data_IF_694860834524
#
_entry.id   IF_694860834524
#
_cell.length_a   1.000
_cell.length_b   1.000
_cell.length_c   1.000
_cell.angle_alpha   90.00
_cell.angle_beta   90.00
_cell.angle_gamma   90.00
#
_symmetry.space_group_name_H-M   'P 1'
#
loop_
_entity.id
_entity.type
_entity.pdbx_description
1 polymer ?
#
# COMPACT_ATOMS: atom_id res chain seq x y z
N UNK A 1 -74.47 -62.49 78.41
CA UNK A 1 -74.98 -62.82 77.06
C UNK A 1 -76.04 -62.45 76.30
N UNK A 2 -75.84 -61.41 75.10
CA UNK A 2 -76.93 -60.28 74.80
C UNK A 2 -78.37 -61.09 75.01
N UNK A 3 -79.33 -60.24 75.35
CA UNK A 3 -80.46 -60.73 75.27
C UNK A 3 -81.23 -60.49 74.07
N UNK A 4 -81.95 -61.93 73.85
CA UNK A 4 -82.70 -62.17 72.72
C UNK A 4 -83.56 -61.28 71.95
N UNK A 5 -83.81 -60.35 72.75
CA UNK A 5 -84.82 -59.03 72.26
C UNK A 5 -83.51 -58.35 72.00
N UNK A 6 -82.92 -57.37 72.27
CA UNK A 6 -81.61 -56.33 72.22
C UNK A 6 -81.47 -56.79 70.32
N UNK A 7 -80.85 -58.25 70.54
CA UNK A 7 -80.32 -58.61 69.09
C UNK A 7 -81.46 -58.54 68.29
N UNK A 8 -82.86 -58.76 68.24
CA UNK A 8 -83.94 -58.44 67.43
C UNK A 8 -84.22 -57.34 67.50
N UNK A 9 -84.07 -56.54 68.30
CA UNK A 9 -84.24 -54.98 68.01
C UNK A 9 -83.05 -54.11 67.18
N UNK A 10 -81.43 -54.78 67.66
CA UNK A 10 -80.52 -54.04 66.45
C UNK A 10 -80.78 -54.68 65.14
N UNK A 11 -81.26 -56.11 64.88
CA UNK A 11 -81.39 -56.65 63.34
C UNK A 11 -82.45 -55.68 62.71
N UNK A 12 -83.76 -55.40 63.39
CA UNK A 12 -84.63 -54.39 62.82
C UNK A 12 -84.51 -53.40 62.67
N UNK A 13 -83.62 -52.64 63.33
CA UNK A 13 -82.87 -51.59 63.07
C UNK A 13 -81.96 -51.28 61.92
N UNK A 14 -80.88 -52.29 61.87
CA UNK A 14 -80.62 -52.76 60.93
C UNK A 14 -80.96 -52.46 59.23
N UNK A 15 -82.08 -53.39 59.74
CA UNK A 15 -83.24 -53.95 58.29
C UNK A 15 -83.49 -52.73 57.91
N UNK A 16 -84.37 -51.51 58.68
CA UNK A 16 -84.89 -50.36 58.61
C UNK A 16 -83.68 -49.17 58.01
N UNK A 17 -82.18 -48.99 58.16
CA UNK A 17 -81.59 -48.57 57.57
C UNK A 17 -81.09 -48.91 56.19
N UNK A 18 -81.16 -50.30 55.72
CA UNK A 18 -81.10 -51.27 54.67
C UNK A 18 -82.17 -50.58 53.71
N UNK A 19 -83.82 -50.90 54.05
CA UNK A 19 -84.74 -50.34 53.34
C UNK A 19 -84.51 -48.64 52.83
N UNK A 20 -84.02 -47.93 53.47
CA UNK A 20 -83.80 -46.36 53.53
C UNK A 20 -82.59 -46.20 52.62
N UNK A 21 -81.59 -46.94 52.80
CA UNK A 21 -80.35 -46.87 51.73
C UNK A 21 -80.99 -47.53 50.18
N UNK A 22 -81.65 -48.27 50.43
CA UNK A 22 -82.14 -49.50 48.72
C UNK A 22 -82.92 -48.41 47.87
N UNK A 23 -84.07 -47.62 49.04
CA UNK A 23 -84.87 -46.49 48.75
C UNK A 23 -84.08 -45.25 48.08
N UNK A 24 -83.17 -44.37 49.09
CA UNK A 24 -82.17 -43.51 48.28
C UNK A 24 -81.34 -43.89 47.01
N UNK A 25 -80.73 -45.44 47.00
CA UNK A 25 -80.25 -45.77 45.93
C UNK A 25 -80.92 -45.99 44.67
N UNK A 26 -82.35 -46.72 44.61
CA UNK A 26 -83.27 -46.39 43.78
C UNK A 26 -83.86 -44.62 43.15
N UNK A 27 -84.05 -43.93 44.33
CA UNK A 27 -84.24 -42.33 43.42
C UNK A 27 -83.15 -42.18 42.72
N UNK A 28 -81.96 -42.10 43.59
CA UNK A 28 -80.61 -41.41 42.81
C UNK A 28 -80.37 -42.22 41.33
N UNK A 29 -80.52 -43.49 41.62
CA UNK A 29 -80.59 -44.50 40.02
C UNK A 29 -81.97 -43.94 38.84
N UNK A 30 -82.99 -43.51 39.50
CA UNK A 30 -84.27 -43.19 38.74
C UNK A 30 -84.06 -42.00 38.57
N UNK A 31 -83.15 -40.98 39.37
CA UNK A 31 -83.17 -39.53 38.76
C UNK A 31 -81.46 -39.39 37.72
N UNK A 32 -80.84 -40.66 37.86
CA UNK A 32 -79.21 -40.40 36.79
C UNK A 32 -80.37 -41.18 35.19
N UNK A 33 -81.17 -42.12 35.80
CA UNK A 33 -81.89 -42.95 34.25
C UNK A 33 -82.76 -41.76 33.68
N UNK A 34 -83.51 -41.01 34.61
CA UNK A 34 -84.25 -39.37 34.13
C UNK A 34 -83.19 -38.85 33.38
N UNK A 35 -81.86 -38.38 33.72
CA UNK A 35 -80.91 -37.65 32.74
C UNK A 35 -80.53 -38.79 31.69
N UNK A 36 -80.25 -39.50 31.84
CA UNK A 36 -79.95 -40.27 30.64
C UNK A 36 -81.47 -40.47 29.61
N UNK A 37 -82.39 -40.43 30.26
CA UNK A 37 -83.71 -41.08 29.28
C UNK A 37 -84.09 -39.84 28.98
N UNK A 38 -83.74 -38.67 29.52
CA UNK A 38 -84.59 -37.80 28.67
C UNK A 38 -83.51 -37.93 27.27
N UNK A 39 -83.82 -38.35 26.45
CA UNK A 39 -84.21 -38.09 25.24
C UNK A 39 -84.34 -36.92 24.42
N UNK A 40 -82.85 -36.15 24.72
CA UNK A 40 -82.37 -34.94 24.06
C UNK A 40 -82.91 -34.95 22.75
N UNK A 41 -83.61 -34.82 22.12
CA UNK A 41 -84.30 -34.94 20.60
C UNK A 41 -82.88 -34.86 19.62
N UNK A 42 -82.77 -35.65 18.75
CA UNK A 42 -81.63 -36.12 17.89
C UNK A 42 -82.32 -34.49 16.81
N UNK A 43 -82.88 -33.41 17.12
CA UNK A 43 -82.45 -31.97 16.60
C UNK A 43 -80.57 -32.28 16.07
N UNK A 44 -79.94 -31.75 15.06
CA UNK A 44 -78.49 -31.24 14.96
C UNK A 44 -78.04 -30.37 15.78
N UNK A 45 -77.83 -30.59 16.86
CA UNK A 45 -77.34 -29.76 17.82
C UNK A 45 -75.81 -30.60 18.65
N UNK A 46 -74.90 -30.53 17.64
CA UNK A 46 -73.42 -30.88 18.49
C UNK A 46 -73.61 -29.41 19.69
N UNK A 47 -73.20 -29.67 20.77
CA UNK A 47 -73.38 -29.07 21.98
C UNK A 47 -71.66 -27.84 21.62
N UNK A 48 -72.42 -26.76 21.79
CA UNK A 48 -71.76 -25.73 21.67
C UNK A 48 -70.46 -25.42 22.34
N UNK A 49 -70.74 -26.35 23.34
CA UNK A 49 -68.99 -26.64 23.77
C UNK A 49 -68.20 -27.55 22.95
N UNK A 50 -68.67 -28.45 22.49
CA UNK A 50 -67.63 -29.25 21.41
C UNK A 50 -66.86 -28.59 20.35
N UNK A 51 -67.51 -27.51 20.30
CA UNK A 51 -67.36 -26.59 18.93
C UNK A 51 -66.27 -25.60 19.10
N UNK A 52 -66.57 -24.99 20.28
CA UNK A 52 -65.40 -24.33 20.94
C UNK A 52 -64.03 -24.80 21.31
N UNK A 53 -64.02 -25.98 21.61
CA UNK A 53 -62.48 -26.41 22.23
C UNK A 53 -62.20 -27.18 20.80
N UNK A 54 -62.70 -27.23 20.07
CA UNK A 54 -62.08 -27.56 18.79
C UNK A 54 -61.68 -26.22 17.76
N UNK A 55 -62.39 -25.53 17.74
CA UNK A 55 -62.00 -24.07 16.96
C UNK A 55 -60.69 -23.07 18.22
N UNK A 56 -60.50 -23.92 19.54
CA UNK A 56 -59.40 -23.60 20.54
C UNK A 56 -58.60 -24.54 19.98
N UNK A 57 -58.38 -25.63 19.32
CA UNK A 57 -57.61 -26.57 19.15
C UNK A 57 -57.25 -26.16 17.46
N UNK A 58 -57.86 -25.98 16.75
CA UNK A 58 -57.34 -25.46 15.72
C UNK A 58 -56.46 -24.28 15.92
N UNK A 59 -56.87 -23.10 16.21
CA UNK A 59 -56.08 -21.95 16.30
C UNK A 59 -55.17 -22.19 17.80
N UNK A 60 -54.72 -23.12 18.43
CA UNK A 60 -53.91 -23.38 18.96
C UNK A 60 -52.41 -23.78 17.88
N UNK A 61 -52.77 -25.00 16.99
CA UNK A 61 -52.84 -25.48 16.02
C UNK A 61 -52.08 -24.66 15.18
N UNK A 62 -52.35 -23.18 14.88
CA UNK A 62 -52.39 -22.42 13.65
C UNK A 62 -51.10 -21.69 14.17
N UNK A 63 -51.49 -21.34 15.61
CA UNK A 63 -50.03 -20.54 16.27
C UNK A 63 -48.80 -21.71 16.76
N UNK A 64 -49.09 -22.49 16.43
CA UNK A 64 -47.77 -23.79 16.70
C UNK A 64 -47.23 -23.55 15.31
N UNK A 65 -48.24 -24.01 14.46
CA UNK A 65 -47.42 -23.86 13.12
C UNK A 65 -46.41 -22.08 12.28
N UNK A 66 -47.56 -21.07 12.79
CA UNK A 66 -46.57 -19.97 13.05
C UNK A 66 -45.26 -20.02 13.77
N UNK A 67 -45.36 -19.80 14.61
CA UNK A 67 -44.16 -19.98 15.50
C UNK A 67 -43.14 -20.97 14.97
N UNK A 68 -43.42 -22.47 14.24
CA UNK A 68 -42.38 -23.00 14.12
C UNK A 68 -41.82 -22.21 12.38
N UNK A 69 -42.89 -21.38 12.33
CA UNK A 69 -42.39 -20.82 10.59
C UNK A 69 -41.21 -20.05 11.12
N UNK A 70 -41.78 -19.40 12.35
CA UNK A 70 -40.81 -17.81 12.96
C UNK A 70 -39.50 -18.59 13.08
N UNK A 71 -39.40 -20.04 13.81
CA UNK A 71 -38.58 -20.03 14.39
C UNK A 71 -37.52 -20.70 13.18
N UNK A 72 -38.03 -21.82 11.84
CA UNK A 72 -37.01 -21.47 10.73
C UNK A 72 -36.54 -20.44 10.14
N UNK A 73 -37.28 -19.36 10.24
CA UNK A 73 -36.53 -18.32 9.56
C UNK A 73 -35.73 -17.55 10.48
N UNK A 74 -35.45 -17.27 11.36
CA UNK A 74 -34.86 -17.22 13.03
C UNK A 74 -33.67 -17.96 12.43
N UNK A 75 -33.81 -19.30 12.30
CA UNK A 75 -32.56 -20.21 12.11
C UNK A 75 -31.54 -20.27 10.83
N UNK A 76 -32.14 -19.50 9.92
CA UNK A 76 -32.45 -19.00 8.82
C UNK A 76 -31.36 -17.79 8.87
N UNK A 77 -31.94 -17.17 9.25
CA UNK A 77 -31.39 -15.70 9.65
C UNK A 77 -29.91 -16.08 10.65
N UNK A 78 -29.90 -16.79 11.34
CA UNK A 78 -28.71 -17.63 12.38
C UNK A 78 -27.47 -17.87 11.25
N UNK A 79 -27.67 -18.52 10.56
CA UNK A 79 -26.43 -19.31 9.69
C UNK A 79 -26.17 -17.87 8.67
N UNK A 80 -26.81 -17.04 8.38
CA UNK A 80 -26.31 -15.82 7.70
C UNK A 80 -25.58 -15.11 8.81
N UNK A 81 -25.81 -15.13 10.16
CA UNK A 81 -24.60 -14.25 10.93
C UNK A 81 -23.38 -15.12 10.96
N UNK A 82 -23.34 -16.60 10.94
CA UNK A 82 -22.57 -16.97 10.65
C UNK A 82 -21.10 -16.76 9.54
N UNK A 83 -22.18 -16.62 8.12
CA UNK A 83 -21.36 -16.39 7.50
C UNK A 83 -20.87 -15.00 7.26
N UNK A 84 -21.61 -14.09 7.89
CA UNK A 84 -20.76 -12.64 8.24
C UNK A 84 -19.67 -12.75 8.94
N UNK A 85 -19.71 -13.31 10.30
CA UNK A 85 -18.44 -13.59 11.14
C UNK A 85 -17.25 -14.15 10.15
N UNK A 86 -17.54 -14.92 9.27
CA UNK A 86 -16.39 -15.66 8.89
C UNK A 86 -15.75 -14.66 7.76
N UNK A 87 -16.74 -14.19 7.14
CA UNK A 87 -16.27 -12.77 5.54
C UNK A 87 -15.62 -11.96 7.19
N UNK A 88 -15.99 -11.52 8.25
CA UNK A 88 -15.30 -10.14 9.15
C UNK A 88 -13.64 -10.71 9.05
N UNK A 89 -13.72 -11.88 9.83
CA UNK A 89 -12.43 -12.93 10.39
C UNK A 89 -11.83 -12.85 8.99
N UNK A 90 -12.10 -13.32 7.96
CA UNK A 90 -11.22 -13.49 6.44
C UNK A 90 -10.74 -11.79 6.37
N UNK A 91 -11.74 -10.69 6.53
CA UNK A 91 -11.49 -8.93 6.28
C UNK A 91 -10.50 -8.80 7.27
N UNK A 92 -10.15 -9.31 8.38
CA UNK A 92 -9.40 -8.62 9.17
C UNK A 92 -8.17 -9.32 9.34
N UNK A 93 -8.26 -10.65 8.41
CA UNK A 93 -6.89 -11.32 8.51
C UNK A 93 -6.13 -10.72 6.94
N UNK A 94 -7.26 -9.75 5.77
CA UNK A 94 -6.84 -9.18 5.16
C UNK A 94 -5.80 -8.26 5.38
N UNK A 95 -6.74 -7.38 6.29
CA UNK A 95 -6.01 -6.22 6.90
C UNK A 95 -4.84 -6.32 7.52
N UNK A 96 -4.95 -7.31 8.34
CA UNK A 96 -3.47 -7.65 9.18
C UNK A 96 -2.23 -7.74 8.25
N UNK A 97 -2.39 -8.79 7.27
CA UNK A 97 -1.47 -8.96 5.97
C UNK A 97 -1.17 -7.69 5.05
N UNK A 98 -2.04 -6.92 4.59
CA UNK A 98 -1.97 -5.65 3.94
C UNK A 98 -0.61 -4.50 5.05
N UNK A 99 -1.74 -4.17 6.52
CA UNK A 99 -0.91 -3.36 7.33
C UNK A 99 0.74 -3.89 7.02
N UNK A 100 1.27 -5.29 7.47
CA UNK A 100 2.20 -5.80 7.38
C UNK A 100 3.26 -5.56 5.88
N UNK A 101 2.97 -5.44 4.92
CA UNK A 101 3.00 -5.01 3.30
C UNK A 101 3.26 -3.62 3.61
N UNK A 102 2.45 -2.97 4.26
CA UNK A 102 2.63 -1.19 4.55
C UNK A 102 4.16 -1.06 5.33
N UNK A 103 3.75 -1.91 6.37
CA UNK A 103 5.26 -1.74 7.52
C UNK A 103 6.43 -2.12 6.71
N UNK A 104 6.90 -3.24 5.84
CA UNK A 104 8.09 -3.28 4.99
C UNK A 104 8.22 -2.69 4.03
N UNK A 105 7.01 -1.84 2.93
CA UNK A 105 7.57 -1.23 2.18
C UNK A 105 7.87 0.25 2.86
N UNK A 106 7.21 0.81 4.02
CA UNK A 106 7.84 2.15 4.73
C UNK A 106 9.58 2.08 4.90
N UNK A 107 9.58 0.85 5.27
CA UNK A 107 11.17 -0.25 6.04
C UNK A 107 11.87 0.48 4.76
N UNK A 108 11.65 -0.52 3.21
CA UNK A 108 12.50 -0.87 2.38
C UNK A 108 12.29 0.68 1.61
N UNK A 109 11.80 1.93 1.78
CA UNK A 109 11.52 3.19 1.45
C UNK A 109 12.51 3.83 2.46
N UNK A 110 12.58 3.95 3.93
CA UNK A 110 13.65 4.34 4.40
C UNK A 110 15.08 4.03 3.87
N UNK A 111 15.63 2.58 3.74
CA UNK A 111 16.82 2.08 3.30
C UNK A 111 17.19 2.97 2.24
N UNK A 112 16.29 3.19 0.99
CA UNK A 112 16.52 3.64 0.09
C UNK A 112 16.65 4.86 -0.25
N UNK A 113 15.85 5.40 1.17
CA UNK A 113 15.84 7.20 1.19
C UNK A 113 17.50 7.13 1.82
N UNK A 114 17.83 6.42 2.79
CA UNK A 114 19.39 6.38 3.13
C UNK A 114 20.39 6.27 2.27
N UNK A 115 20.19 5.49 1.54
CA UNK A 115 21.40 5.06 0.88
C UNK A 115 21.63 6.37 -0.56
N UNK A 116 20.04 6.71 -0.83
CA UNK A 116 20.18 8.17 -1.42
C UNK A 116 21.27 9.00 -1.11
N UNK A 117 20.78 9.28 0.35
CA UNK A 117 21.35 10.31 0.83
C UNK A 117 22.76 10.19 0.94
N UNK A 118 23.34 8.64 1.48
CA UNK A 118 24.81 8.40 0.80
C UNK A 118 25.29 8.73 -0.15
N UNK A 119 25.17 8.17 -1.40
CA UNK A 119 25.41 8.49 -2.20
C UNK A 119 25.40 9.83 -2.74
N UNK A 120 24.47 10.49 -2.59
CA UNK A 120 24.67 12.08 -2.78
C UNK A 120 25.60 12.86 -1.53
N UNK A 121 26.12 12.27 -0.75
CA UNK A 121 26.80 12.93 0.16
C UNK A 121 28.90 12.61 -0.47
N UNK A 122 28.70 10.97 -0.95
CA UNK A 122 30.12 10.86 -1.11
C UNK A 122 30.86 11.22 -2.73
N UNK A 123 30.01 10.91 -3.35
CA UNK A 123 30.33 10.59 -4.85
C UNK A 123 30.83 12.01 -5.51
N UNK A 124 29.66 12.73 -5.71
CA UNK A 124 29.82 14.52 -6.25
C UNK A 124 31.12 15.52 -5.84
N UNK A 125 31.12 15.25 -3.87
CA UNK A 125 32.18 15.88 -3.67
C UNK A 125 33.41 15.51 -3.44
N UNK A 126 33.90 14.31 -3.36
CA UNK A 126 35.26 13.43 -3.67
C UNK A 126 35.73 13.56 -5.15
N UNK A 127 35.21 13.38 -5.71
CA UNK A 127 35.28 13.58 -7.65
C UNK A 127 35.53 14.86 -7.59
N UNK A 128 35.09 15.34 -7.31
CA UNK A 128 35.29 17.31 -8.02
C UNK A 128 36.91 17.81 -6.94
N UNK A 129 36.67 16.64 -5.70
CA UNK A 129 37.93 17.31 -4.88
C UNK A 129 39.22 16.92 -5.99
N UNK A 130 39.05 15.49 -6.20
CA UNK A 130 40.20 14.81 -6.89
C UNK A 130 40.11 15.33 -8.23
N UNK A 131 39.39 15.61 -8.88
CA UNK A 131 39.35 16.59 -10.34
C UNK A 131 40.04 17.89 -10.38
N UNK A 132 39.80 18.17 -9.13
CA UNK A 132 40.35 19.34 -8.86
C UNK A 132 42.08 19.50 -8.18
N UNK A 133 42.69 18.75 -7.77
CA UNK A 133 43.87 18.46 -7.15
C UNK A 133 44.77 17.71 -8.46
N UNK A 134 43.92 17.21 -9.37
CA UNK A 134 44.77 16.61 -10.73
C UNK A 134 44.91 17.86 -11.67
N UNK A 135 44.05 18.38 -12.08
CA UNK A 135 44.40 19.98 -12.43
C UNK A 135 44.97 20.96 -11.91
N UNK A 136 45.44 20.90 -10.56
CA UNK A 136 46.18 21.55 -10.18
C UNK A 136 47.86 21.01 -10.39
N UNK A 137 47.94 19.77 -10.41
CA UNK A 137 49.13 19.39 -10.35
C UNK A 137 49.48 19.53 -11.79
N UNK A 138 48.49 19.04 -12.64
CA UNK A 138 49.02 19.57 -14.30
C UNK A 138 48.92 20.94 -14.49
N UNK A 139 48.68 22.05 -14.02
CA UNK A 139 49.07 22.90 -13.78
C UNK A 139 50.33 23.32 -13.36
N UNK A 140 50.42 22.83 -12.36
CA UNK A 140 52.18 22.84 -12.07
C UNK A 140 53.17 22.31 -12.64
N UNK A 141 53.07 20.94 -13.31
CA UNK A 141 53.67 20.88 -13.94
C UNK A 141 53.75 21.21 -15.87
N UNK A 142 52.63 22.09 -16.38
CA UNK A 142 52.95 22.97 -17.59
C UNK A 142 53.51 24.08 -16.72
N UNK A 143 53.52 24.53 -16.12
CA UNK A 143 54.48 26.11 -15.56
C UNK A 143 55.64 25.29 -15.10
N UNK A 144 56.07 24.39 -15.05
CA UNK A 144 57.12 24.05 -15.08
C UNK A 144 58.22 23.49 -16.17
N UNK A 145 57.52 22.58 -17.60
CA UNK A 145 57.30 22.77 -18.76
C UNK A 145 57.61 23.94 -19.12
N UNK A 146 56.77 25.33 -19.26
CA UNK A 146 56.93 26.49 -19.91
C UNK A 146 57.78 27.30 -19.22
N UNK A 147 58.40 27.67 -18.39
CA UNK A 147 59.11 28.02 -17.85
C UNK A 147 60.60 27.49 -18.33
N UNK A 148 61.09 26.19 -18.63
CA UNK A 148 62.00 25.80 -19.61
C UNK A 148 62.31 26.06 -20.89
N UNK A 149 60.68 26.38 -21.18
CA UNK A 149 60.99 26.92 -22.82
C UNK A 149 61.02 28.23 -22.94
N UNK A 150 61.56 29.02 -22.37
CA UNK A 150 61.96 30.28 -22.46
C UNK A 150 63.64 30.63 -22.76
N UNK A 151 64.01 30.97 -23.88
CA UNK A 151 65.65 31.21 -23.81
C UNK A 151 65.62 32.69 -23.78
N UNK A 152 66.42 33.20 -22.88
CA UNK A 152 66.77 34.52 -22.78
C UNK A 152 67.52 35.19 -23.57
N UNK A 153 67.64 36.04 -24.66
CA UNK A 153 68.12 36.71 -25.40
C UNK A 153 67.55 37.99 -25.27
N UNK A 154 68.95 38.60 -24.17
CA UNK A 154 68.51 40.08 -24.09
C UNK A 154 67.37 40.74 -23.33
N UNK A 155 66.73 41.82 -23.62
CA UNK A 155 65.79 42.38 -22.47
C UNK A 155 64.38 41.84 -23.19
N UNK A 156 64.64 41.07 -24.84
CA UNK A 156 63.12 40.76 -25.05
C UNK A 156 62.85 38.85 -25.33
N UNK A 157 61.54 38.91 -24.34
CA UNK A 157 61.07 37.56 -24.39
C UNK A 157 60.48 37.11 -25.60
N UNK A 158 60.87 35.71 -25.65
CA UNK A 158 60.46 35.38 -27.38
C UNK A 158 60.71 33.76 -27.10
N UNK A 159 59.06 33.18 -27.24
CA UNK A 159 59.03 32.04 -27.62
C UNK A 159 59.38 31.09 -28.30
N UNK A 160 60.17 30.30 -28.35
CA UNK A 160 61.50 29.57 -29.36
C UNK A 160 60.56 29.14 -30.15
N UNK A 161 59.59 28.82 -30.75
CA UNK A 161 58.24 28.57 -31.62
C UNK A 161 58.56 29.82 -32.75
N UNK A 162 58.27 30.70 -32.38
CA UNK A 162 58.48 31.62 -33.22
C UNK A 162 59.58 32.11 -34.08
N UNK A 163 60.74 32.05 -33.13
CA UNK A 163 62.23 32.76 -33.87
C UNK A 163 62.29 31.62 -34.32
N UNK A 164 62.37 30.23 -34.02
CA UNK A 164 62.87 29.28 -35.39
C UNK A 164 61.93 29.34 -36.54
N UNK A 165 60.73 29.47 -36.60
CA UNK A 165 60.07 29.82 -37.65
C UNK A 165 59.95 30.87 -38.45
N UNK A 166 60.25 32.36 -37.35
CA UNK A 166 60.92 33.14 -38.51
C UNK A 166 62.42 32.96 -39.05
N UNK A 167 63.06 32.48 -38.34
CA UNK A 167 64.82 32.41 -39.07
C UNK A 167 64.56 31.32 -40.06
N UNK A 168 63.65 30.32 -40.00
CA UNK A 168 63.82 29.43 -41.35
C UNK A 168 63.05 30.24 -42.64
N UNK A 169 62.23 31.03 -42.19
CA UNK A 169 61.39 31.97 -43.12
C UNK A 169 62.80 32.76 -44.15
N UNK A 170 63.27 33.91 -43.54
CA UNK A 170 64.15 34.49 -43.38
C UNK A 170 65.46 33.40 -44.64
N UNK A 171 65.98 32.03 -43.75
CA UNK A 171 67.04 31.34 -44.29
C UNK A 171 66.53 31.21 -46.02
N UNK A 172 65.13 30.51 -45.87
CA UNK A 172 64.41 30.14 -47.50
C UNK A 172 64.68 31.02 -48.27
N UNK A 173 63.96 32.63 -48.17
CA UNK A 173 63.97 33.33 -48.82
C UNK A 173 65.17 33.76 -48.91
N UNK A 174 66.18 34.09 -48.68
CA UNK A 174 67.81 33.85 -48.72
C UNK A 174 68.20 32.89 -49.32
N UNK A 175 68.11 31.71 -49.41
CA UNK A 175 68.55 30.36 -50.03
C UNK A 175 67.79 30.33 -51.64
N UNK A 176 66.86 30.70 -51.55
CA UNK A 176 65.73 31.20 -53.07
C UNK A 176 66.32 32.71 -53.91
N UNK A 177 66.98 33.21 -53.54
CA UNK A 177 66.89 34.54 -54.19
C UNK A 177 68.89 34.16 -54.45
N UNK A 178 69.31 33.03 -53.52
CA UNK A 178 70.98 33.17 -54.38
C UNK A 178 70.78 31.55 -55.29
N UNK A 179 69.23 31.04 -54.95
CA UNK A 179 69.30 30.18 -56.08
C UNK A 179 68.86 30.53 -57.62
N UNK A 180 67.97 31.74 -57.31
CA UNK A 180 67.56 32.94 -58.51
C UNK A 180 68.62 33.50 -58.72
N UNK A 181 70.24 33.38 -58.49
CA UNK A 181 71.13 34.13 -58.75
C UNK A 181 71.44 35.83 -58.71
N UNK A 182 70.40 36.39 -58.34
CA UNK A 182 69.73 37.38 -57.96
C UNK A 182 71.07 37.92 -56.71
N UNK A 183 72.06 38.08 -56.31
CA UNK A 183 73.11 38.42 -55.88
C UNK A 183 73.23 40.30 -55.07
N UNK A 184 72.86 40.86 -56.53
CA UNK A 184 72.61 42.51 -56.12
C UNK A 184 71.85 42.67 -54.94
N UNK A 185 70.62 41.96 -55.36
CA UNK A 185 69.58 41.87 -54.34
C UNK A 185 70.19 42.27 -52.88
N UNK A 186 70.69 40.77 -52.58
CA UNK A 186 71.23 40.07 -51.20
C UNK A 186 71.85 41.53 -50.31
N UNK A 187 72.63 41.80 -52.08
CA UNK A 187 74.12 42.91 -51.53
C UNK A 187 73.52 44.25 -51.36
N UNK A 188 72.18 44.46 -51.34
CA UNK A 188 71.80 46.09 -51.44
C UNK A 188 70.65 46.61 -49.82
N UNK A 189 70.79 47.53 -49.94
CA UNK A 189 70.02 47.96 -48.64
C UNK A 189 68.61 47.95 -48.39
N UNK A 190 68.16 47.62 -49.57
CA UNK A 190 66.77 47.07 -49.59
C UNK A 190 66.49 45.64 -49.01
N UNK A 191 67.76 44.17 -48.95
CA UNK A 191 67.47 43.27 -48.33
C UNK A 191 67.64 43.19 -46.36
N UNK A 192 68.74 44.33 -45.99
CA UNK A 192 68.17 44.47 -44.69
C UNK A 192 67.21 44.80 -44.66
N UNK A 193 66.57 45.96 -45.03
CA UNK A 193 65.20 46.89 -44.81
C UNK A 193 63.95 45.98 -44.69
N UNK A 194 64.18 44.80 -45.80
CA UNK A 194 63.01 43.91 -45.89
C UNK A 194 63.49 42.65 -44.50
N UNK A 195 64.71 42.26 -44.40
CA UNK A 195 64.61 41.88 -42.84
C UNK A 195 63.86 42.09 -41.65
N UNK A 196 64.62 43.71 -41.62
CA UNK A 196 64.23 44.36 -40.76
C UNK A 196 62.37 44.71 -40.43
N UNK A 197 61.63 44.89 -41.94
CA UNK A 197 60.37 44.91 -42.05
C UNK A 197 59.60 43.55 -41.41
N UNK A 198 60.15 42.58 -41.66
CA UNK A 198 59.93 41.06 -41.32
C UNK A 198 59.73 40.87 -39.69
N UNK A 199 60.84 41.38 -39.42
CA UNK A 199 61.16 41.40 -37.73
C UNK A 199 59.91 42.44 -37.15
N UNK A 200 60.11 43.73 -37.52
CA UNK A 200 58.87 44.75 -37.31
C UNK A 200 57.57 43.94 -37.58
N UNK A 201 56.99 43.73 -38.35
CA UNK A 201 56.27 43.02 -38.82
C UNK A 201 55.39 41.59 -37.82
N UNK A 202 56.40 40.97 -37.22
CA UNK A 202 56.26 39.77 -36.32
C UNK A 202 56.29 40.37 -34.67
N UNK A 203 56.77 41.44 -34.83
CA UNK A 203 56.23 42.24 -33.23
C UNK A 203 55.16 42.82 -33.03
N UNK A 204 54.75 43.26 -34.03
CA UNK A 204 52.80 43.83 -34.62
C UNK A 204 51.87 42.35 -34.78
N UNK A 205 52.14 41.73 -34.81
CA UNK A 205 51.65 40.52 -35.27
C UNK A 205 51.78 39.93 -33.50
N UNK A 206 52.56 40.03 -33.06
CA UNK A 206 52.54 39.32 -31.41
C UNK A 206 51.63 40.46 -30.37
N UNK A 207 52.17 41.59 -30.75
CA UNK A 207 51.52 42.85 -30.12
C UNK A 207 49.72 42.50 -30.73
N UNK A 208 49.43 42.20 -31.93
CA UNK A 208 47.82 41.85 -31.72
C UNK A 208 47.07 40.49 -30.97
N UNK A 209 48.18 39.61 -31.44
CA UNK A 209 47.85 38.30 -30.61
C UNK A 209 47.72 38.38 -29.07
N UNK A 210 48.43 39.17 -28.38
CA UNK A 210 48.61 38.99 -27.16
C UNK A 210 47.26 40.30 -26.32
N UNK A 211 46.79 41.29 -27.18
CA UNK A 211 46.05 42.09 -27.58
C UNK A 211 44.58 41.32 -27.30
N UNK A 212 44.33 40.43 -28.19
CA UNK A 212 43.18 39.92 -29.17
C UNK A 212 43.06 38.77 -27.68
N UNK A 213 44.04 38.36 -27.11
CA UNK A 213 43.64 37.21 -25.79
C UNK A 213 43.04 37.83 -24.89
N UNK A 214 43.23 39.42 -24.84
CA UNK A 214 42.49 40.20 -23.48
C UNK A 214 41.07 40.32 -24.11
N UNK A 215 40.23 40.27 -24.74
CA UNK A 215 38.75 40.48 -25.20
C UNK A 215 38.28 39.63 -25.05
#
# INVERSE_FOLDING_TARGET
>A
MKNDNQIKEDINGRLHSVDQTVRSVEKRLRAVERRLSVDVPLEDVIPEYETNFEEALEHTREEIAAIHSDIDELKQGSLQYQDYESRFQELDSELTTLNSHITELQEENSKLSEQLNQEKQQKPESISLDIKNEITQLSMHLEKAENHNRINIGSVKVPVELSGIVGAVILALTGYLIMAGRWDIVRSAYFSFSIAFVFAAAVLLKFYMANSKRA
#
